data_IF_287952368951
#
_entry.id   IF_287952368951
#
_cell.length_a   1.000
_cell.length_b   1.000
_cell.length_c   1.000
_cell.angle_alpha   90.00
_cell.angle_beta   90.00
_cell.angle_gamma   90.00
#
_symmetry.space_group_name_H-M   'P 1'
#
loop_
_entity.id
_entity.type
_entity.pdbx_description
1 polymer ?
#
# COMPACT_ATOMS: atom_id res chain seq x y z
N UNK A 1 6.28 -17.37 12.77
CA UNK A 1 4.95 -16.92 13.55
C UNK A 1 4.09 -16.76 12.25
N UNK A 2 2.47 -17.64 12.16
CA UNK A 2 2.03 -18.31 10.79
C UNK A 2 1.49 -16.39 10.33
N UNK A 3 1.40 -16.31 9.13
CA UNK A 3 0.88 -14.90 8.38
C UNK A 3 -0.26 -15.47 7.70
N UNK A 4 -1.18 -14.50 7.45
CA UNK A 4 -2.25 -14.81 6.61
C UNK A 4 -1.99 -14.80 5.22
N UNK A 5 -3.06 -15.39 4.59
CA UNK A 5 -3.13 -15.41 3.21
C UNK A 5 -3.10 -14.19 2.65
N UNK A 6 -3.43 -13.07 3.13
CA UNK A 6 -3.65 -11.86 2.56
C UNK A 6 -1.92 -10.97 2.71
N UNK A 7 -1.16 -11.65 3.76
CA UNK A 7 -0.21 -10.98 3.70
C UNK A 7 0.70 -11.87 2.54
N UNK A 8 0.75 -13.15 2.01
CA UNK A 8 1.50 -13.62 1.20
C UNK A 8 1.18 -13.55 -0.33
N UNK A 9 -0.26 -13.07 -0.13
CA UNK A 9 -0.37 -11.80 -1.55
C UNK A 9 -0.41 -10.56 -1.50
N UNK A 10 0.31 -10.06 -0.63
CA UNK A 10 1.12 -8.93 -0.87
C UNK A 10 2.55 -8.75 -1.79
N UNK A 11 2.82 -7.55 -2.18
CA UNK A 11 4.01 -7.52 -2.86
C UNK A 11 5.26 -8.05 -2.05
N UNK A 12 6.29 -8.86 -2.15
CA UNK A 12 7.64 -8.89 -1.45
C UNK A 12 8.41 -8.07 -1.76
N UNK A 13 8.61 -6.72 -0.90
CA UNK A 13 9.26 -5.69 -1.05
C UNK A 13 8.63 -4.24 -0.34
N UNK A 14 9.81 -3.68 0.46
CA UNK A 14 9.32 -2.93 1.19
C UNK A 14 8.27 -1.35 0.29
N UNK A 15 8.30 -0.97 1.16
CA UNK A 15 7.17 0.36 1.12
C UNK A 15 7.83 1.62 1.58
N UNK A 16 8.21 2.28 0.95
CA UNK A 16 9.14 3.65 1.22
C UNK A 16 7.89 4.60 1.38
N UNK A 17 8.04 5.19 2.74
CA UNK A 17 7.52 6.86 3.34
C UNK A 17 8.93 7.37 3.49
N UNK A 18 8.58 8.97 3.24
CA UNK A 18 9.27 9.73 2.97
C UNK A 18 8.24 11.20 4.53
N UNK A 19 9.08 11.64 5.14
CA UNK A 19 8.44 12.18 6.41
C UNK A 19 9.36 13.80 6.31
N UNK A 20 8.92 15.00 6.31
CA UNK A 20 9.74 15.63 5.76
C UNK A 20 9.17 16.77 7.17
N UNK A 21 10.52 17.29 7.87
CA UNK A 21 10.12 18.30 9.31
C UNK A 21 10.95 19.98 9.28
N UNK A 22 10.18 20.66 9.07
CA UNK A 22 11.22 22.15 9.30
C UNK A 22 11.57 21.89 10.84
N UNK A 23 12.30 22.52 10.98
CA UNK A 23 13.31 23.44 12.35
C UNK A 23 12.54 23.54 13.20
N UNK A 24 11.82 23.57 14.54
CA UNK A 24 11.13 24.24 15.22
C UNK A 24 11.92 24.95 16.22
N UNK A 25 13.03 25.14 16.03
CA UNK A 25 14.16 25.91 17.06
C UNK A 25 14.28 25.09 18.38
N UNK A 26 14.05 23.67 18.46
CA UNK A 26 13.84 22.90 19.57
C UNK A 26 15.63 22.27 19.94
N UNK A 27 16.28 22.55 20.60
CA UNK A 27 17.79 21.84 20.75
C UNK A 27 17.55 20.57 21.05
N UNK A 28 16.80 19.79 21.04
CA UNK A 28 16.32 18.20 20.70
C UNK A 28 15.71 17.70 19.26
N UNK A 29 15.71 18.84 18.55
CA UNK A 29 15.20 18.63 17.69
C UNK A 29 15.11 17.26 16.89
N UNK A 30 14.63 16.16 16.70
CA UNK A 30 14.78 15.14 15.78
C UNK A 30 16.59 14.70 16.39
N UNK A 31 16.94 14.49 17.49
CA UNK A 31 18.07 13.75 18.19
C UNK A 31 18.11 12.02 18.31
N UNK A 32 19.11 11.93 17.27
CA UNK A 32 18.56 10.50 16.57
C UNK A 32 18.72 9.64 17.90
N UNK A 33 19.60 9.53 18.99
CA UNK A 33 19.41 9.45 20.50
C UNK A 33 17.99 8.60 20.81
N UNK A 34 17.18 9.89 20.96
CA UNK A 34 15.37 9.65 21.55
C UNK A 34 15.40 9.09 20.10
N UNK A 35 14.67 9.13 19.11
CA UNK A 35 14.81 8.50 17.95
C UNK A 35 14.69 6.92 18.45
N UNK A 36 15.85 6.29 17.99
CA UNK A 36 16.50 5.09 18.43
C UNK A 36 15.71 4.65 19.76
N UNK A 37 16.24 5.05 20.94
CA UNK A 37 15.20 4.78 22.61
C UNK A 37 13.53 4.19 22.62
N UNK A 38 13.07 5.67 21.85
CA UNK A 38 11.84 5.31 21.63
C UNK A 38 11.26 3.87 20.07
N UNK A 39 11.98 4.15 19.68
CA UNK A 39 12.14 3.05 18.13
C UNK A 39 12.49 1.98 19.04
N UNK A 40 13.36 1.23 20.24
CA UNK A 40 13.51 -0.06 20.44
C UNK A 40 12.71 0.00 21.40
N UNK A 41 11.46 1.05 22.46
CA UNK A 41 10.78 0.93 23.45
C UNK A 41 9.62 0.06 22.79
N UNK A 42 9.39 1.10 21.17
CA UNK A 42 8.40 0.97 20.25
C UNK A 42 7.96 -0.59 19.77
N UNK A 43 9.37 -1.37 19.52
CA UNK A 43 9.27 -2.85 19.25
C UNK A 43 9.23 -3.95 20.35
N UNK A 44 8.81 -3.47 21.52
CA UNK A 44 8.47 -4.33 22.65
C UNK A 44 7.25 -4.73 22.32
N UNK A 45 6.54 -3.78 22.11
CA UNK A 45 4.94 -3.98 21.75
C UNK A 45 4.64 -4.79 20.43
N UNK A 46 5.45 -4.24 19.56
CA UNK A 46 5.63 -4.51 17.76
C UNK A 46 6.44 -5.21 17.84
N UNK A 47 7.04 -6.25 18.13
CA UNK A 47 7.91 -7.53 18.56
C UNK A 47 8.02 -8.08 16.91
N UNK A 48 7.22 -8.44 16.23
CA UNK A 48 7.54 -9.16 15.07
C UNK A 48 7.65 -7.93 14.04
N UNK A 49 8.21 -6.66 14.09
CA UNK A 49 8.91 -5.78 13.58
C UNK A 49 10.39 -6.08 13.30
N UNK A 50 10.41 -6.61 14.45
CA UNK A 50 12.15 -6.87 14.78
C UNK A 50 12.88 -8.30 14.07
N UNK A 51 11.61 -8.60 13.25
CA UNK A 51 11.78 -10.23 12.99
C UNK A 51 12.58 -10.04 11.43
N UNK A 52 12.92 -11.32 10.90
CA UNK A 52 12.66 -11.83 9.94
C UNK A 52 11.67 -12.62 8.71
N UNK A 53 11.88 -12.63 7.36
CA UNK A 53 11.17 -13.43 6.96
C UNK A 53 12.00 -14.75 6.87
N UNK A 54 11.04 -15.74 6.78
CA UNK A 54 11.26 -17.23 6.65
C UNK A 54 10.42 -17.85 6.20
N UNK A 55 10.52 -19.09 6.17
CA UNK A 55 9.54 -20.44 5.60
C UNK A 55 9.75 -21.70 6.42
N UNK A 56 8.07 -21.99 6.93
CA UNK A 56 8.05 -23.04 8.12
C UNK A 56 8.32 -24.37 6.65
N UNK A 57 8.27 -25.80 7.64
CA UNK A 57 8.43 -26.72 7.33
C UNK A 57 7.77 -27.24 6.08
N UNK A 58 6.96 -26.61 5.50
CA UNK A 58 6.07 -26.74 4.51
C UNK A 58 6.38 -26.20 3.43
N UNK A 59 7.33 -24.61 2.99
CA UNK A 59 7.64 -23.98 2.53
C UNK A 59 6.74 -22.35 2.33
N UNK A 60 5.94 -22.97 3.65
CA UNK A 60 4.90 -21.48 3.51
C UNK A 60 6.08 -20.35 4.52
N UNK A 61 5.30 -19.16 3.81
CA UNK A 61 6.09 -18.29 4.17
C UNK A 61 5.78 -17.66 5.44
N UNK A 62 6.52 -17.40 6.64
CA UNK A 62 6.23 -16.75 7.95
C UNK A 62 7.09 -15.54 8.28
N UNK A 63 6.80 -14.84 9.88
CA UNK A 63 7.75 -13.96 10.19
C UNK A 63 8.62 -14.82 11.22
N UNK A 64 9.89 -14.79 11.06
CA UNK A 64 10.93 -14.77 12.09
C UNK A 64 10.48 -13.78 13.43
N UNK A 65 10.36 -14.13 14.41
CA UNK A 65 10.30 -13.56 15.61
C UNK A 65 11.34 -13.75 16.59
N UNK A 66 12.57 -13.64 15.62
CA UNK A 66 13.91 -13.94 16.25
C UNK A 66 14.52 -12.19 17.00
N UNK A 67 14.04 -11.51 17.61
CA UNK A 67 14.38 -10.16 17.92
C UNK A 67 15.72 -9.39 17.23
N UNK A 68 16.02 -9.81 15.86
CA UNK A 68 17.44 -9.35 15.13
C UNK A 68 17.07 -7.83 15.08
N UNK A 69 16.41 -7.43 15.50
CA UNK A 69 16.00 -5.64 14.84
C UNK A 69 15.82 -5.04 13.80
N UNK A 70 15.91 -4.15 13.68
CA UNK A 70 15.42 -2.90 12.91
C UNK A 70 16.70 -2.42 12.24
N UNK A 71 17.03 -1.99 11.30
CA UNK A 71 18.00 -1.16 10.23
C UNK A 71 18.02 0.17 10.54
N UNK A 72 18.86 0.77 11.56
CA UNK A 72 18.45 2.12 11.78
C UNK A 72 19.62 3.06 11.01
N UNK A 73 19.63 4.30 10.19
CA UNK A 73 20.85 4.81 9.43
C UNK A 73 20.53 6.40 9.76
N UNK A 74 21.95 6.95 10.16
CA UNK A 74 21.82 8.06 10.41
C UNK A 74 22.43 8.59 9.58
N UNK A 75 22.12 9.72 8.42
CA UNK A 75 22.99 10.85 7.11
C UNK A 75 23.00 11.72 7.53
N UNK A 76 23.99 12.74 7.01
CA UNK A 76 24.09 13.95 6.54
C UNK A 76 23.87 14.03 5.24
N UNK A 77 22.80 15.20 4.43
CA UNK A 77 22.79 15.62 3.29
C UNK A 77 22.76 17.13 2.69
N UNK A 78 24.11 17.44 2.32
CA UNK A 78 23.97 18.83 1.23
C UNK A 78 23.04 19.37 1.16
N UNK A 79 21.68 18.72 0.19
CA UNK A 79 21.15 19.35 -0.31
C UNK A 79 19.84 20.08 0.96
N UNK A 80 19.13 21.02 0.26
CA UNK A 80 18.30 21.85 1.46
C UNK A 80 17.05 21.39 0.86
N UNK A 81 16.28 20.98 1.82
CA UNK A 81 14.49 20.35 1.32
C UNK A 81 13.73 21.65 0.51
N UNK A 82 14.31 22.88 0.49
CA UNK A 82 13.62 23.59 -0.47
C UNK A 82 14.23 23.25 -2.26
N UNK A 83 15.05 22.54 -2.45
CA UNK A 83 15.75 22.08 -3.21
C UNK A 83 14.80 21.16 -4.19
N UNK A 84 14.25 20.50 -3.50
CA UNK A 84 13.07 19.53 -3.76
C UNK A 84 12.44 20.28 -4.59
N UNK A 85 12.19 20.06 -6.30
CA UNK A 85 10.89 20.54 -7.13
C UNK A 85 9.60 19.60 -6.78
N UNK A 86 9.41 19.99 -5.80
CA UNK A 86 7.87 19.35 -5.25
C UNK A 86 8.69 18.47 -4.92
N UNK A 87 8.07 17.48 -4.21
CA UNK A 87 8.02 16.33 -3.19
C UNK A 87 7.89 14.90 -3.95
N UNK A 88 7.87 15.09 -5.51
CA UNK A 88 7.71 14.35 -6.57
C UNK A 88 8.87 13.18 -6.38
N UNK A 89 8.47 11.81 -6.52
CA UNK A 89 9.22 10.97 -6.45
C UNK A 89 10.08 10.56 -7.47
N UNK A 90 11.63 10.76 -7.09
CA UNK A 90 12.10 11.18 -8.10
C UNK A 90 14.15 9.86 -7.48
N UNK A 91 14.62 9.85 -8.47
CA UNK A 91 15.64 9.19 -8.14
C UNK A 91 16.89 9.90 -6.54
N UNK A 92 16.44 11.15 -6.90
CA UNK A 92 17.20 11.88 -4.91
C UNK A 92 16.28 11.51 -4.01
N UNK A 93 15.47 11.23 -4.24
CA UNK A 93 14.18 11.20 -2.74
C UNK A 93 14.27 9.70 -2.60
N UNK A 94 14.53 9.16 -3.43
CA UNK A 94 15.10 7.11 -2.65
C UNK A 94 16.15 7.40 -2.67
N UNK A 95 17.13 7.78 -2.28
CA UNK A 95 18.56 7.91 -1.49
C UNK A 95 18.24 8.38 0.19
N UNK A 96 17.01 8.69 0.36
CA UNK A 96 16.22 9.48 1.81
C UNK A 96 15.90 8.54 2.59
N UNK A 97 15.54 7.04 1.86
CA UNK A 97 14.78 5.58 2.59
C UNK A 97 16.42 4.59 2.56
N UNK A 98 16.47 3.58 3.29
CA UNK A 98 17.31 2.66 3.00
C UNK A 98 16.47 1.64 2.06
N UNK A 99 17.49 1.10 1.31
CA UNK A 99 17.05 -0.04 0.38
C UNK A 99 17.88 -1.77 0.93
N UNK A 100 16.99 -2.32 0.99
CA UNK A 100 17.02 -3.68 0.93
C UNK A 100 18.11 -4.37 -0.32
N UNK A 101 19.33 -5.36 0.03
CA UNK A 101 19.52 -6.05 -0.97
C UNK A 101 18.80 -7.38 -1.36
N UNK A 102 17.81 -7.63 -1.74
CA UNK A 102 16.95 -8.66 -2.25
C UNK A 102 17.93 -9.91 -3.20
N UNK A 103 19.09 -9.75 -3.33
CA UNK A 103 19.66 -11.15 -4.03
C UNK A 103 20.26 -11.80 -3.42
N UNK A 104 20.24 -11.67 -1.69
CA UNK A 104 20.30 -12.89 -0.78
C UNK A 104 19.09 -13.45 -0.23
N UNK A 105 18.82 -14.44 0.78
CA UNK A 105 17.87 -15.22 1.43
C UNK A 105 16.82 -13.99 2.16
N UNK A 106 15.52 -14.10 1.86
CA UNK A 106 14.75 -13.73 2.64
C UNK A 106 14.82 -13.42 4.07
N UNK A 107 15.60 -13.95 4.90
CA UNK A 107 15.88 -13.70 6.26
C UNK A 107 16.65 -12.52 6.47
N UNK A 108 18.12 -12.60 5.60
CA UNK A 108 19.15 -11.57 4.83
C UNK A 108 18.68 -10.18 5.37
N UNK A 109 17.51 -9.39 5.22
CA UNK A 109 17.02 -8.50 5.14
C UNK A 109 16.21 -7.66 6.14
N UNK A 110 16.40 -6.83 7.25
CA UNK A 110 15.04 -6.24 8.19
C UNK A 110 13.97 -5.96 7.54
N UNK A 111 12.88 -6.38 8.50
CA UNK A 111 11.15 -5.82 7.71
C UNK A 111 11.27 -4.92 7.88
N UNK A 112 11.57 -3.83 8.96
CA UNK A 112 11.80 -2.68 9.21
C UNK A 112 13.24 -1.78 9.19
N UNK A 113 13.14 -0.59 7.90
CA UNK A 113 14.49 0.08 7.83
C UNK A 113 14.00 1.53 8.18
N UNK A 114 14.76 2.22 8.69
CA UNK A 114 15.04 3.76 9.06
C UNK A 114 15.91 4.62 8.54
N UNK A 115 15.48 5.90 8.17
CA UNK A 115 17.06 6.65 7.85
C UNK A 115 16.69 8.06 8.43
N UNK A 116 17.76 8.34 9.44
CA UNK A 116 17.28 9.91 9.84
C UNK A 116 18.16 10.89 8.85
N UNK A 117 17.47 11.82 7.89
CA UNK A 117 18.65 12.49 7.27
C UNK A 117 18.57 14.04 7.51
N UNK A 118 19.79 14.78 8.36
CA UNK A 118 19.94 16.08 8.90
C UNK A 118 20.44 16.85 7.44
N UNK A 119 19.96 18.28 7.47
CA UNK A 119 20.16 18.97 5.90
C UNK A 119 21.22 19.51 6.72
N UNK A 120 22.58 19.64 6.32
CA UNK A 120 24.33 20.34 6.74
C UNK A 120 24.03 21.95 6.52
N UNK A 121 23.39 21.73 5.35
CA UNK A 121 23.81 23.14 4.61
C UNK A 121 23.15 24.33 4.41
N UNK A 122 21.77 24.53 5.49
CA UNK A 122 20.91 26.11 5.75
C UNK A 122 19.97 25.65 6.57
N UNK A 123 19.16 25.29 6.55
CA UNK A 123 17.58 25.29 7.26
C UNK A 123 17.69 24.49 8.38
N UNK A 124 18.55 23.43 8.58
CA UNK A 124 17.98 22.56 9.83
C UNK A 124 16.84 21.39 9.70
N UNK A 125 16.46 21.67 8.79
CA UNK A 125 15.09 20.44 8.29
C UNK A 125 15.90 18.59 8.60
N UNK A 126 14.93 18.06 8.69
CA UNK A 126 15.00 17.09 8.67
C UNK A 126 14.00 16.09 8.00
N UNK A 127 14.46 15.01 7.05
CA UNK A 127 13.91 13.87 6.40
C UNK A 127 14.23 12.74 7.37
N UNK A 128 12.52 12.06 7.71
CA UNK A 128 12.87 10.33 8.03
C UNK A 128 12.33 9.62 7.47
N UNK A 129 13.13 8.69 6.40
CA UNK A 129 12.37 7.72 5.61
C UNK A 129 12.07 6.46 6.37
N UNK A 130 11.40 5.93 6.09
CA UNK A 130 10.87 4.68 6.60
C UNK A 130 10.66 3.81 5.76
N UNK A 131 11.21 2.24 5.31
CA UNK A 131 11.19 1.61 4.34
C UNK A 131 10.67 0.18 5.41
N UNK A 132 8.94 -0.17 5.45
CA UNK A 132 8.26 -1.15 5.53
C UNK A 132 8.10 -2.44 4.99
N UNK A 133 8.60 -3.66 5.25
CA UNK A 133 8.17 -4.69 4.29
C UNK A 133 6.71 -5.23 4.22
N UNK A 134 5.81 -5.01 2.79
CA UNK A 134 4.42 -5.30 2.45
C UNK A 134 3.90 -6.38 3.06
N UNK A 135 4.66 -7.39 3.10
CA UNK A 135 4.20 -9.04 4.07
C UNK A 135 3.78 -8.49 5.21
N UNK A 136 4.56 -7.31 6.06
CA UNK A 136 4.25 -7.22 7.10
C UNK A 136 3.51 -6.67 7.75
N UNK A 137 3.25 -5.48 6.98
CA UNK A 137 2.11 -4.27 7.04
C UNK A 137 1.53 -3.83 5.86
N UNK A 138 0.36 -4.04 5.91
CA UNK A 138 -0.57 -2.98 5.38
C UNK A 138 -0.14 -1.31 5.72
N UNK A 139 -0.57 -0.58 4.98
CA UNK A 139 -0.72 1.45 5.46
C UNK A 139 -1.20 1.32 6.64
N UNK A 140 -2.06 0.74 7.07
CA UNK A 140 -3.02 1.03 8.31
C UNK A 140 -2.12 0.65 9.54
N UNK A 141 -1.38 -0.34 9.31
CA UNK A 141 -0.44 -0.98 10.53
C UNK A 141 0.84 -0.22 10.31
N UNK A 142 1.43 -0.23 9.07
CA UNK A 142 2.81 0.82 9.37
C UNK A 142 2.72 2.16 9.75
N UNK A 143 1.38 2.76 9.65
CA UNK A 143 1.15 4.22 10.29
C UNK A 143 0.58 4.00 11.45
N UNK A 144 -0.11 3.03 12.20
CA UNK A 144 0.21 2.66 13.67
C UNK A 144 1.06 2.53 14.34
N UNK A 145 1.96 1.71 13.33
CA UNK A 145 3.71 1.98 14.00
C UNK A 145 4.24 2.97 14.39
N UNK A 146 4.47 3.96 13.40
CA UNK A 146 4.94 5.02 13.35
C UNK A 146 4.23 6.28 14.59
N UNK A 147 3.26 6.30 14.23
CA UNK A 147 2.20 6.56 15.08
C UNK A 147 2.72 6.44 16.67
N UNK A 148 2.83 5.53 17.06
CA UNK A 148 3.19 5.10 18.64
C UNK A 148 4.65 4.89 18.81
N UNK A 149 5.33 4.98 17.82
CA UNK A 149 7.19 5.43 17.83
C UNK A 149 7.00 6.67 18.22
N UNK A 150 5.97 7.76 17.23
CA UNK A 150 6.12 8.89 17.71
C UNK A 150 5.67 9.45 19.11
N UNK A 151 4.89 8.76 19.52
CA UNK A 151 4.25 8.87 20.83
C UNK A 151 5.80 8.80 21.87
N UNK A 152 5.89 7.56 21.66
CA UNK A 152 6.67 7.40 22.63
C UNK A 152 8.38 8.46 22.33
N UNK A 153 8.63 8.37 21.36
CA UNK A 153 9.57 9.58 20.98
C UNK A 153 8.67 11.15 21.81
N UNK A 154 7.74 11.28 21.98
CA UNK A 154 7.26 12.67 23.24
C UNK A 154 7.47 12.10 24.05
N UNK A 155 7.80 11.39 24.63
CA UNK A 155 8.18 11.01 26.00
C UNK A 155 6.88 10.45 26.94
N UNK A 156 5.55 9.91 26.15
CA UNK A 156 4.34 9.16 26.83
C UNK A 156 5.35 7.96 27.16
N UNK A 157 4.42 7.75 28.14
CA UNK A 157 4.74 6.73 28.88
C UNK A 157 4.53 5.41 28.41
N UNK A 158 3.71 5.03 27.92
CA UNK A 158 2.82 4.36 26.91
C UNK A 158 2.02 4.74 25.56
N UNK A 159 2.00 3.70 24.58
CA UNK A 159 1.63 4.04 23.75
C UNK A 159 0.16 3.59 23.80
N UNK A 160 -0.85 5.02 23.32
CA UNK A 160 -2.00 5.09 23.37
C UNK A 160 -3.36 3.94 22.92
N UNK A 161 -2.74 3.35 21.88
CA UNK A 161 -3.35 1.87 21.25
C UNK A 161 -2.23 1.04 21.20
N UNK A 162 -2.01 -0.40 22.07
CA UNK A 162 -1.96 -1.70 22.18
C UNK A 162 -2.17 -2.35 20.57
N UNK A 163 -1.08 -2.73 19.95
CA UNK A 163 -1.07 -3.66 18.80
C UNK A 163 -1.64 -5.16 18.92
N UNK A 164 -2.79 -5.41 18.14
CA UNK A 164 -3.27 -6.86 18.24
C UNK A 164 -2.55 -7.44 17.56
N UNK A 165 -1.52 -8.01 17.55
CA UNK A 165 -1.10 -9.41 16.97
C UNK A 165 -1.29 -11.04 17.17
N UNK A 166 -2.57 -10.84 16.37
CA UNK A 166 -3.58 -11.93 16.10
C UNK A 166 -3.85 -12.47 14.62
N UNK A 167 -2.91 -12.89 13.73
CA UNK A 167 -3.42 -13.14 12.52
C UNK A 167 -4.41 -14.24 11.79
N UNK A 168 -4.81 -15.13 12.83
CA UNK A 168 -6.06 -15.95 13.02
C UNK A 168 -7.17 -15.72 12.88
N UNK A 169 -7.17 -14.38 12.79
CA UNK A 169 -8.69 -13.51 12.48
C UNK A 169 -9.09 -13.12 10.95
N UNK A 170 -7.91 -13.94 10.26
CA UNK A 170 -7.98 -14.05 8.75
C UNK A 170 -7.84 -15.51 8.29
N UNK A 171 -7.78 -16.41 8.68
CA UNK A 171 -7.91 -17.28 8.42
C UNK A 171 -9.37 -17.93 7.60
N UNK A 172 -8.88 -18.99 6.71
CA UNK A 172 -10.31 -19.16 5.86
C UNK A 172 -11.19 -20.11 6.73
N UNK A 173 -12.28 -20.07 6.20
CA UNK A 173 -13.01 -21.09 6.75
C UNK A 173 -12.34 -22.65 6.44
N UNK A 174 -12.82 -23.76 7.65
CA UNK A 174 -12.40 -24.86 7.26
C UNK A 174 -13.86 -26.14 6.88
N UNK A 175 -14.47 -26.50 6.45
CA UNK A 175 -13.26 -26.28 5.11
C UNK A 175 -13.34 -24.87 4.35
N UNK A 176 -12.57 -24.38 3.49
CA UNK A 176 -12.86 -23.51 2.64
C UNK A 176 -14.22 -23.40 1.58
N UNK A 177 -14.56 -22.30 1.47
CA UNK A 177 -16.08 -22.35 0.85
C UNK A 177 -16.53 -20.86 -0.21
N UNK A 178 -15.43 -20.77 -1.21
CA UNK A 178 -15.03 -19.82 -1.89
C UNK A 178 -16.90 -19.45 -2.78
N UNK A 179 -17.55 -18.48 -3.09
CA UNK A 179 -19.16 -18.04 -3.04
C UNK A 179 -18.94 -17.32 -4.39
N UNK A 180 -17.65 -16.58 -4.68
CA UNK A 180 -17.73 -15.62 -5.76
C UNK A 180 -16.44 -15.91 -6.43
N UNK A 181 -16.50 -15.33 -8.06
CA UNK A 181 -15.53 -15.64 -8.55
C UNK A 181 -14.22 -14.41 -8.63
N UNK A 182 -13.31 -14.34 -7.93
CA UNK A 182 -12.51 -13.30 -7.38
C UNK A 182 -11.53 -13.05 -8.51
N UNK A 183 -11.91 -12.07 -9.13
CA UNK A 183 -11.02 -10.92 -10.38
C UNK A 183 -10.18 -10.59 -9.92
N UNK A 184 -10.06 -10.30 -8.84
CA UNK A 184 -9.01 -9.33 -8.21
C UNK A 184 -7.37 -10.59 -8.32
N UNK A 185 -7.77 -11.83 -8.11
CA UNK A 185 -6.52 -12.83 -7.62
C UNK A 185 -6.05 -13.34 -9.23
N UNK A 186 -7.61 -13.25 -10.39
CA UNK A 186 -7.46 -13.18 -11.67
C UNK A 186 -6.23 -13.02 -12.71
N UNK A 187 -5.52 -13.27 -13.58
CA UNK A 187 -4.99 -12.87 -14.41
C UNK A 187 -5.19 -11.11 -15.09
N UNK A 188 -4.87 -10.17 -15.43
CA UNK A 188 -4.77 -9.15 -16.02
C UNK A 188 -5.51 -9.60 -17.78
N UNK A 189 -6.32 -8.39 -18.13
CA UNK A 189 -6.59 -8.78 -19.73
C UNK A 189 -5.48 -8.41 -20.46
N UNK A 190 -5.10 -9.14 -21.36
CA UNK A 190 -4.00 -8.98 -22.31
C UNK A 190 -4.57 -8.17 -23.37
N UNK A 191 -3.18 -7.19 -23.92
CA UNK A 191 -3.27 -6.00 -25.17
C UNK A 191 -3.52 -6.77 -26.36
N UNK A 192 -4.96 -6.34 -26.97
CA UNK A 192 -5.20 -6.86 -28.01
C UNK A 192 -4.12 -6.46 -29.71
N UNK A 193 -3.76 -5.72 -29.31
CA UNK A 193 -2.46 -5.31 -30.04
C UNK A 193 -1.12 -5.56 -29.74
N UNK A 194 -1.26 -6.69 -30.03
CA UNK A 194 0.76 -7.44 -29.63
C UNK A 194 0.85 -6.74 -30.67
N UNK A 195 1.69 -5.11 -30.13
CA UNK A 195 2.75 -4.76 -30.77
C UNK A 195 4.28 -6.03 -30.16
N UNK A 196 5.10 -6.53 -31.44
CA UNK A 196 5.69 -7.71 -31.50
C UNK A 196 7.14 -6.87 -30.61
N UNK A 197 7.21 -6.37 -29.27
CA UNK A 197 8.10 -6.10 -28.02
C UNK A 197 8.10 -7.33 -27.24
N UNK A 198 8.81 -8.55 -27.20
CA UNK A 198 9.53 -9.23 -26.63
C UNK A 198 8.85 -9.29 -25.20
N UNK A 199 8.69 -10.07 -24.68
CA UNK A 199 8.50 -10.04 -22.92
C UNK A 199 9.32 -9.23 -22.15
N UNK A 200 10.28 -8.60 -22.92
CA UNK A 200 11.06 -7.82 -21.17
C UNK A 200 10.98 -6.27 -21.77
N UNK A 201 10.22 -5.70 -22.70
CA UNK A 201 10.59 -4.30 -22.92
C UNK A 201 10.03 -3.96 -21.91
N UNK A 202 10.63 -3.32 -20.88
CA UNK A 202 9.89 -2.26 -20.33
C UNK A 202 9.97 -1.10 -20.53
N UNK A 203 9.18 -0.55 -21.24
CA UNK A 203 9.01 1.14 -21.73
C UNK A 203 9.53 1.65 -20.06
N UNK A 204 10.33 2.89 -19.96
CA UNK A 204 10.99 3.78 -19.20
C UNK A 204 9.71 4.19 -19.16
N UNK A 205 8.93 4.31 -17.93
CA UNK A 205 8.16 5.41 -16.80
C UNK A 205 8.93 6.00 -16.51
N UNK A 206 7.42 7.11 -16.38
CA UNK A 206 7.94 8.60 -15.45
C UNK A 206 7.40 8.57 -14.91
N UNK A 207 7.69 9.18 -13.58
CA UNK A 207 6.74 9.62 -12.18
C UNK A 207 5.96 11.42 -12.31
N UNK A 208 4.90 11.54 -12.41
CA UNK A 208 4.45 12.29 -12.41
C UNK A 208 3.25 13.15 -11.53
N UNK A 209 3.32 14.48 -10.54
CA UNK A 209 2.46 14.77 -9.38
C UNK A 209 1.48 15.81 -10.59
N UNK A 210 0.22 15.45 -10.52
CA UNK A 210 -0.85 16.20 -10.56
C UNK A 210 -1.33 16.77 -9.28
N UNK A 211 -1.82 17.87 -9.60
CA UNK A 211 -2.35 18.79 -8.35
C UNK A 211 -3.58 18.89 -8.71
N UNK A 212 -4.65 17.87 -7.93
CA UNK A 212 -6.34 18.26 -7.98
C UNK A 212 -6.53 19.88 -7.50
N UNK A 213 -7.50 20.91 -7.54
CA UNK A 213 -7.49 22.12 -6.90
C UNK A 213 -9.00 21.29 -5.83
N UNK A 214 -9.26 22.31 -5.53
CA UNK A 214 -10.52 22.18 -4.98
C UNK A 214 -11.84 22.27 -5.65
N UNK A 215 -12.04 23.45 -6.66
CA UNK A 215 -12.23 23.81 -7.84
C UNK A 215 -12.92 23.00 -8.59
N UNK A 216 -10.86 22.65 -9.07
CA UNK A 216 -11.66 21.30 -10.25
C UNK A 216 -12.19 20.14 -9.51
N UNK A 217 -11.55 19.55 -8.29
CA UNK A 217 -12.55 18.27 -7.34
C UNK A 217 -14.26 18.84 -7.76
N UNK A 218 -14.38 20.18 -6.83
CA UNK A 218 -16.05 20.62 -7.12
C UNK A 218 -16.64 20.32 -8.62
N UNK A 219 -15.41 20.85 -9.47
CA UNK A 219 -16.43 20.96 -10.86
C UNK A 219 -16.64 19.12 -11.21
N UNK A 220 -15.50 18.24 -10.80
CA UNK A 220 -16.07 16.60 -10.71
C UNK A 220 -16.79 16.20 -10.58
N UNK A 221 -17.16 16.68 -8.77
CA UNK A 221 -18.48 16.28 -8.52
C UNK A 221 -19.50 16.38 -9.24
N UNK A 222 -19.51 17.87 -9.28
CA UNK A 222 -20.95 17.91 -10.02
C UNK A 222 -21.37 17.41 -11.42
N UNK A 223 -20.33 16.47 -12.30
CA UNK A 223 -20.38 15.90 -12.83
C UNK A 223 -21.38 14.42 -12.98
N UNK A 224 -21.33 14.24 -10.85
CA UNK A 224 -22.01 12.95 -11.10
C UNK A 224 -23.18 13.34 -10.58
N UNK A 225 -23.93 15.02 -11.35
CA UNK A 225 -25.29 14.83 -10.77
C UNK A 225 -25.63 15.02 -12.21
N UNK A 226 -24.87 14.73 -13.60
CA UNK A 226 -25.22 14.52 -14.96
C UNK A 226 -26.30 13.26 -15.17
N UNK A 227 -27.43 13.90 -16.74
CA UNK A 227 -28.16 12.70 -16.56
C UNK A 227 -28.93 11.93 -15.73
N UNK A 228 -29.63 13.09 -14.63
CA UNK A 228 -30.34 12.29 -13.73
C UNK A 228 -29.84 11.95 -12.78
N UNK A 229 -28.85 11.57 -12.53
CA UNK A 229 -28.23 10.80 -11.38
C UNK A 229 -28.13 11.57 -10.47
N UNK A 230 -28.96 10.58 -9.02
CA UNK A 230 -29.39 11.12 -7.67
C UNK A 230 -27.87 10.47 -6.92
N UNK A 231 -27.37 10.06 -6.89
CA UNK A 231 -26.21 9.05 -6.28
C UNK A 231 -25.39 9.81 -5.85
N UNK A 232 -25.05 10.25 -4.55
CA UNK A 232 -23.78 10.83 -3.73
C UNK A 232 -22.89 9.70 -4.01
N UNK A 233 -21.77 10.33 -4.30
CA UNK A 233 -20.47 9.44 -4.29
C UNK A 233 -19.03 10.73 -3.82
N UNK A 234 -18.51 9.45 -3.20
CA UNK A 234 -17.05 10.12 -2.31
C UNK A 234 -16.20 11.08 -3.38
N UNK A 235 -15.33 11.27 -2.64
CA UNK A 235 -14.00 11.45 -3.69
C UNK A 235 -13.14 10.79 -4.28
N UNK A 236 -13.02 9.81 -3.77
CA UNK A 236 -12.04 8.69 -3.57
C UNK A 236 -12.76 7.73 -5.29
N UNK A 237 -14.09 7.72 -5.53
CA UNK A 237 -14.74 6.59 -6.36
C UNK A 237 -14.59 7.72 -7.71
N UNK A 238 -15.08 9.01 -7.57
CA UNK A 238 -14.80 10.03 -8.19
C UNK A 238 -13.24 10.31 -8.88
N UNK A 239 -12.50 10.24 -8.28
CA UNK A 239 -10.94 10.38 -8.30
C UNK A 239 -10.58 9.29 -9.66
N UNK A 240 -11.13 8.04 -8.60
CA UNK A 240 -10.92 6.74 -9.46
C UNK A 240 -11.33 6.18 -10.57
N UNK A 241 -12.43 6.89 -10.98
CA UNK A 241 -13.55 6.84 -12.38
C UNK A 241 -12.69 7.84 -13.48
N UNK A 242 -11.96 8.93 -13.18
CA UNK A 242 -11.72 10.13 -13.69
C UNK A 242 -10.53 9.67 -13.88
N UNK A 243 -9.28 9.17 -13.43
CA UNK A 243 -8.37 8.84 -13.65
C UNK A 243 -8.31 7.56 -14.18
N UNK A 244 -9.42 6.68 -14.22
CA UNK A 244 -9.46 5.17 -14.85
C UNK A 244 -9.81 5.81 -16.43
N UNK A 245 -10.52 6.75 -16.70
CA UNK A 245 -11.03 7.27 -17.89
C UNK A 245 -9.85 8.07 -18.86
N UNK A 246 -9.17 8.97 -18.12
CA UNK A 246 -7.59 9.62 -18.38
C UNK A 246 -6.60 8.50 -18.55
N UNK A 247 -6.69 7.83 -18.00
CA UNK A 247 -5.36 6.12 -18.28
C UNK A 247 -5.91 5.59 -19.79
N UNK A 248 -7.17 5.41 -19.45
CA UNK A 248 -7.42 4.52 -20.84
C UNK A 248 -7.31 5.73 -22.20
N UNK A 249 -7.79 7.29 -22.41
CA UNK A 249 -7.66 7.73 -23.18
C UNK A 249 -6.05 8.11 -23.30
N UNK A 250 -5.22 8.24 -22.40
CA UNK A 250 -3.61 8.71 -22.47
C UNK A 250 -3.24 7.50 -23.21
N UNK A 251 -3.62 6.03 -23.02
CA UNK A 251 -3.13 4.74 -24.05
C UNK A 251 -3.12 4.54 -24.82
N UNK A 252 -4.43 5.65 -25.51
CA UNK A 252 -4.96 4.71 -27.08
C UNK A 252 -5.17 3.48 -27.35
N UNK A 253 -5.81 3.32 -26.42
CA UNK A 253 -6.41 1.75 -26.51
C UNK A 253 -7.83 1.58 -27.46
N UNK A 254 -7.64 0.49 -27.86
CA UNK A 254 -8.66 0.37 -28.94
C UNK A 254 -10.03 0.33 -28.03
N UNK A 255 -11.27 0.26 -28.77
CA UNK A 255 -12.63 0.29 -28.40
C UNK A 255 -13.15 -1.18 -27.68
N UNK A 256 -12.15 -1.94 -28.06
CA UNK A 256 -12.63 -3.95 -27.80
C UNK A 256 -11.39 -4.25 -27.12
N UNK A 257 -10.55 -3.05 -26.48
CA UNK A 257 -9.59 -3.41 -25.44
C UNK A 257 -10.15 -3.86 -24.09
N UNK A 258 -10.18 -4.68 -23.71
CA UNK A 258 -10.19 -5.05 -21.86
C UNK A 258 -9.55 -4.55 -20.74
N UNK A 259 -10.04 -3.58 -20.35
CA UNK A 259 -9.06 -2.73 -18.92
C UNK A 259 -9.91 -2.92 -17.62
N UNK A 260 -8.63 -3.44 -16.59
CA UNK A 260 -8.94 -3.87 -15.60
C UNK A 260 -9.03 -2.58 -14.53
N UNK A 261 -8.85 -2.22 -13.61
CA UNK A 261 -9.33 -1.94 -12.65
C UNK A 261 -8.88 -2.02 -11.24
N UNK A 262 -8.19 -2.31 -9.94
CA UNK A 262 -7.62 -2.71 -9.22
C UNK A 262 -7.62 -1.38 -8.26
N UNK A 263 -8.89 -1.59 -7.24
CA UNK A 263 -9.03 -0.65 -6.22
C UNK A 263 -8.82 -1.28 -4.74
N UNK A 264 -7.66 -0.60 -3.81
CA UNK A 264 -7.14 -1.34 -2.72
C UNK A 264 -8.34 -1.07 -1.54
N UNK A 265 -8.87 -2.15 -0.75
CA UNK A 265 -9.78 -1.70 0.35
C UNK A 265 -9.47 -2.02 1.51
N UNK A 266 -9.55 -1.29 2.48
CA UNK A 266 -9.84 -1.72 3.64
C UNK A 266 -10.83 -2.49 4.42
N UNK A 267 -10.62 -3.93 4.67
CA UNK A 267 -11.44 -5.36 5.28
C UNK A 267 -11.61 -5.19 6.85
N UNK A 268 -10.88 -4.01 7.39
CA UNK A 268 -11.07 -3.45 8.64
C UNK A 268 -12.68 -3.69 9.46
N UNK A 269 -13.19 -2.52 8.98
CA UNK A 269 -14.81 -2.47 9.22
C UNK A 269 -15.83 -2.89 8.34
N UNK A 270 -14.88 -3.63 7.40
CA UNK A 270 -16.09 -4.67 6.09
C UNK A 270 -16.39 -6.12 6.87
N UNK A 271 -15.42 -6.52 7.42
CA UNK A 271 -15.35 -8.06 8.22
C UNK A 271 -16.24 -8.13 9.03
N UNK A 272 -16.96 -9.23 9.46
CA UNK A 272 -17.90 -9.61 10.85
C UNK A 272 -17.51 -10.73 11.87
N UNK A 273 -17.27 -10.20 12.83
CA UNK A 273 -16.99 -9.08 13.31
C UNK A 273 -15.93 -8.48 12.81
N UNK A 274 -15.70 -7.50 13.07
CA UNK A 274 -14.84 -6.13 12.70
C UNK A 274 -13.36 -6.10 12.96
N UNK A 275 -12.94 -6.36 12.31
CA UNK A 275 -11.26 -6.70 13.08
C UNK A 275 -10.37 -4.63 13.24
N UNK A 276 -10.07 -5.28 14.43
CA UNK A 276 -9.69 -3.91 15.27
C UNK A 276 -8.64 -3.00 14.51
N UNK A 277 -8.61 -1.92 14.11
CA UNK A 277 -7.88 -0.70 14.10
C UNK A 277 -6.34 -1.29 14.48
N UNK A 278 -6.23 -1.72 15.79
CA UNK A 278 -4.94 -2.12 16.29
C UNK A 278 -4.43 -3.58 15.67
N UNK A 279 -4.97 -3.99 14.92
CA UNK A 279 -4.65 -5.59 14.33
C UNK A 279 -3.17 -4.84 12.97
N UNK A 280 -2.36 -5.91 13.84
CA UNK A 280 -0.52 -6.29 12.89
C UNK A 280 -0.89 -6.76 12.04
N UNK A 281 -0.95 -6.55 11.16
CA UNK A 281 -0.75 -7.11 9.61
C UNK A 281 -1.33 -6.26 8.00
N UNK A 282 -1.56 -7.40 6.98
CA UNK A 282 -2.02 -6.84 6.11
C UNK A 282 -3.82 -7.17 6.20
N UNK A 283 -4.57 -6.23 5.90
CA UNK A 283 -6.41 -6.29 6.13
C UNK A 283 -6.40 -5.69 4.48
N UNK A 284 -5.50 -5.66 3.58
CA UNK A 284 -5.70 -4.89 2.27
C UNK A 284 -6.55 -5.85 1.30
N UNK A 285 -7.94 -5.63 0.84
CA UNK A 285 -8.54 -6.38 -0.10
C UNK A 285 -8.12 -5.45 -1.11
N UNK A 286 -8.47 -6.01 -2.20
CA UNK A 286 -8.75 -5.33 -4.12
C UNK A 286 -10.26 -5.98 -4.05
N UNK A 287 -10.93 -4.63 -4.79
CA UNK A 287 -11.85 -4.77 -5.41
C UNK A 287 -11.59 -4.30 -7.12
N UNK A 288 -12.30 -5.46 -7.62
CA UNK A 288 -11.23 -5.22 -9.18
C UNK A 288 -12.61 -5.55 -9.69
N UNK A 289 -12.64 -4.67 -11.18
CA UNK A 289 -13.96 -4.44 -12.41
C UNK A 289 -13.10 -4.26 -14.11
N UNK A 290 -13.67 -5.35 -15.05
CA UNK A 290 -13.00 -5.25 -15.74
C UNK A 290 -14.47 -4.56 -16.83
N UNK A 291 -13.85 -3.28 -18.08
CA UNK A 291 -15.02 -3.33 -18.77
C UNK A 291 -13.77 -2.94 -20.17
N UNK A 292 -14.97 -2.63 -21.03
CA UNK A 292 -13.95 -2.27 -22.29
C UNK A 292 -13.57 -0.63 -22.49
N UNK A 293 -12.43 -0.42 -22.75
CA UNK A 293 -11.94 0.81 -23.19
C UNK A 293 -13.17 1.54 -23.43
N UNK A 294 -13.86 1.17 -24.82
CA UNK A 294 -14.62 1.86 -25.66
C UNK A 294 -15.89 2.75 -24.73
N UNK A 295 -16.50 1.58 -23.78
CA UNK A 295 -17.36 1.77 -22.41
C UNK A 295 -16.81 3.37 -21.78
N UNK A 296 -15.65 3.28 -21.20
CA UNK A 296 -14.97 4.13 -20.89
C UNK A 296 -14.55 5.76 -21.60
N UNK A 297 -14.56 5.25 -23.34
CA UNK A 297 -14.38 6.63 -24.36
C UNK A 297 -15.61 7.52 -24.17
N UNK A 298 -16.54 6.54 -24.84
CA UNK A 298 -18.02 6.80 -24.83
C UNK A 298 -18.98 7.31 -24.32
N UNK A 299 -18.94 6.52 -23.07
CA UNK A 299 -20.02 6.94 -22.06
C UNK A 299 -19.77 7.83 -21.42
N UNK A 300 -21.42 8.33 -20.37
CA UNK A 300 -21.59 9.09 -19.74
C UNK A 300 -20.84 9.01 -18.96
N UNK A 301 -20.46 10.32 -17.80
CA UNK A 301 -19.06 9.76 -16.54
C UNK A 301 -19.60 9.21 -15.67
N UNK A 302 -21.60 9.47 -14.97
CA UNK A 302 -22.02 8.26 -14.43
C UNK A 302 -21.98 6.74 -14.63
N UNK A 303 -21.73 6.55 -15.52
CA UNK A 303 -22.00 5.12 -15.98
C UNK A 303 -20.33 4.19 -15.36
N UNK A 304 -19.57 5.11 -15.80
CA UNK A 304 -18.22 4.77 -15.02
C UNK A 304 -18.34 4.64 -13.20
N UNK A 305 -18.85 5.92 -13.05
CA UNK A 305 -19.08 6.26 -11.33
C UNK A 305 -19.91 5.02 -11.11
N UNK A 306 -20.87 4.57 -11.58
CA UNK A 306 -21.87 3.09 -11.19
C UNK A 306 -21.14 2.02 -10.82
N UNK A 307 -20.14 1.79 -11.79
CA UNK A 307 -19.44 0.68 -12.00
C UNK A 307 -18.27 0.64 -10.82
N UNK A 308 -17.79 1.55 -10.60
CA UNK A 308 -16.78 1.73 -9.56
C UNK A 308 -16.99 1.64 -8.17
N UNK A 309 -18.78 2.32 -7.88
CA UNK A 309 -19.13 2.10 -6.68
C UNK A 309 -19.72 1.13 -6.60
N UNK A 310 -20.49 0.50 -7.55
CA UNK A 310 -20.79 -0.86 -7.44
C UNK A 310 -19.88 -2.22 -6.70
N UNK A 311 -18.86 -1.75 -7.67
CA UNK A 311 -17.55 -2.66 -7.07
C UNK A 311 -17.60 -2.49 -5.96
N UNK A 312 -16.78 -1.79 -5.31
CA UNK A 312 -16.85 -1.05 -3.95
C UNK A 312 -18.06 -1.50 -2.87
N UNK A 313 -19.23 -0.99 -3.15
CA UNK A 313 -20.49 -2.03 -1.88
C UNK A 313 -20.54 -3.02 -2.23
N UNK A 314 -20.00 -3.60 -3.13
CA UNK A 314 -20.28 -5.35 -3.45
C UNK A 314 -19.47 -5.92 -2.93
N UNK A 315 -17.92 -5.59 -2.02
CA UNK A 315 -17.06 -5.82 -0.95
C UNK A 315 -17.51 -5.61 0.47
N UNK A 316 -18.61 -6.24 0.71
CA UNK A 316 -18.80 -7.13 2.16
C UNK A 316 -18.65 -8.04 2.61
N UNK A 317 -18.31 -8.29 4.25
CA UNK A 317 -18.67 -9.45 4.60
C UNK A 317 -18.29 -10.63 4.05
N UNK A 318 -19.20 -11.19 3.27
CA UNK A 318 -19.77 -12.37 2.69
C UNK A 318 -18.60 -12.53 1.50
N UNK A 319 -18.04 -11.38 0.53
CA UNK A 319 -17.50 -11.30 -0.17
C UNK A 319 -15.36 -11.46 0.32
N UNK A 320 -15.57 -10.70 1.43
CA UNK A 320 -14.14 -10.83 2.00
C UNK A 320 -14.21 -12.39 2.44
N UNK A 321 -15.40 -13.22 2.96
CA UNK A 321 -14.64 -14.06 3.26
C UNK A 321 -14.33 -15.20 2.50
N UNK A 322 -15.19 -15.24 1.12
CA UNK A 322 -14.98 -15.85 0.44
C UNK A 322 -13.68 -15.91 -0.35
N UNK A 323 -13.09 -14.30 0.00
CA UNK A 323 -11.83 -14.23 -0.96
C UNK A 323 -10.74 -15.01 -0.01
N UNK A 324 -10.82 -15.00 0.99
CA UNK A 324 -9.78 -15.59 2.52
C UNK A 324 -9.91 -17.13 1.84
N UNK A 325 -10.88 -18.17 1.86
CA UNK A 325 -11.29 -19.10 1.43
C UNK A 325 -10.88 -19.38 0.08
N UNK A 326 -11.13 -18.45 -1.19
CA UNK A 326 -10.79 -19.08 -2.59
C UNK A 326 -9.27 -18.99 -2.15
N UNK A 327 -7.99 -18.00 -1.78
CA UNK A 327 -7.10 -18.33 -1.49
C UNK A 327 -6.63 -19.73 -0.64
N UNK A 328 -7.40 -20.09 0.23
CA UNK A 328 -6.97 -21.18 0.61
C UNK A 328 -7.19 -22.78 0.07
N UNK A 329 -8.02 -22.43 -1.34
CA UNK A 329 -8.07 -23.46 -1.88
C UNK A 329 -7.19 -23.31 -2.96
N UNK A 330 -5.79 -22.66 -2.77
CA UNK A 330 -5.37 -22.21 -4.39
C UNK A 330 -3.53 -23.17 -3.63
N UNK A 331 -3.17 -23.83 -5.18
CA UNK A 331 -2.24 -25.03 -5.21
C UNK A 331 -0.81 -24.16 -4.59
N UNK A 332 -0.81 -22.87 -5.89
CA UNK A 332 -0.11 -22.13 -5.21
C UNK A 332 -0.39 -20.81 -5.29
N UNK A 333 -0.12 -20.13 -3.81
CA UNK A 333 -1.19 -18.87 -3.76
C UNK A 333 0.00 -17.89 -4.45
N UNK A 334 0.83 -18.18 -4.27
CA UNK A 334 1.67 -16.97 -4.60
C UNK A 334 1.66 -16.38 -6.68
N UNK A 335 0.28 -17.27 -7.07
CA UNK A 335 -0.46 -16.79 -7.98
C UNK A 335 -1.06 -15.79 -8.07
N UNK A 336 -1.80 -15.88 -7.09
CA UNK A 336 -2.89 -14.63 -6.58
C UNK A 336 -1.32 -13.48 -6.24
N UNK A 337 -0.57 -13.15 -6.03
CA UNK A 337 0.06 -12.20 -5.18
C UNK A 337 -0.09 -11.04 -6.44
N UNK A 338 -0.25 -10.00 -6.15
CA UNK A 338 -0.30 -8.58 -6.78
C UNK A 338 1.25 -8.22 -7.35
N UNK A 339 1.37 -8.56 -8.58
CA UNK A 339 2.38 -8.00 -9.62
C UNK A 339 2.41 -6.42 -10.38
N UNK A 340 2.95 -6.03 -10.64
CA UNK A 340 3.28 -4.54 -10.90
C UNK A 340 2.93 -4.62 -12.53
N UNK A 341 2.26 -5.88 -12.99
CA UNK A 341 1.81 -5.84 -14.70
C UNK A 341 0.68 -5.01 -14.68
N UNK A 342 1.28 -3.82 -15.90
CA UNK A 342 0.67 -3.02 -16.55
C UNK A 342 0.48 -3.20 -17.78
N UNK A 343 -0.71 -3.84 -17.76
CA UNK A 343 -1.47 -3.81 -19.54
C UNK A 343 -2.31 -2.39 -19.80
#
# INVERSE_FOLDING_TARGET
MDISNLDVVMTTYHLPLLFFYKPNGSSDFFKPQVLQEALSKTLVQFYPMAGRLGRDENGRLEILCNAEGVLWIEAETTSAMDDLDGFTPCSKLRKLVPTADYSGDISSYPLIMAQVSNSTLKCGGVCLGIATHHTLTDGTTAFHFISSWSEIARGLPQISMPPLIDRTLLRARVPPIPRFHHLEYGPPPSLNTSTSLGPNTHKPSIVSVFKITQNQLNTLKAKSWEHGNKTNYNTYIILAAYIWRCATKARGLSYDQPTKLNMPINGRPRLHPPVPSTYVGNEMFAASLITLSGNLQSEPFVNTLERVHGTLKGMNNEYLRSALDYLETLPDITVARRKPDTY
#
